data_IF_644496636076
#
_entry.id   IF_644496636076
#
_cell.length_a   1.000
_cell.length_b   1.000
_cell.length_c   1.000
_cell.angle_alpha   90.00
_cell.angle_beta   90.00
_cell.angle_gamma   90.00
#
_symmetry.space_group_name_H-M   'P 1'
#
loop_
_entity.id
_entity.type
_entity.pdbx_description
1 polymer ?
#
# COMPACT_ATOMS: atom_id res chain seq x y z
N UNK A 1 -16.64 17.42 -31.37
CA UNK A 1 -16.73 18.80 -32.18
C UNK A 1 -18.12 19.05 -32.88
N UNK A 2 -18.72 17.86 -33.82
CA UNK A 2 -19.78 18.21 -34.53
C UNK A 2 -20.81 18.25 -33.68
N UNK A 3 -21.10 16.76 -32.83
CA UNK A 3 -22.22 16.83 -31.93
C UNK A 3 -22.19 17.92 -30.83
N UNK A 4 -20.70 18.39 -30.15
CA UNK A 4 -21.05 19.29 -28.94
C UNK A 4 -19.78 20.28 -29.33
N UNK A 5 -19.33 20.78 -29.86
CA UNK A 5 -18.72 22.17 -30.32
C UNK A 5 -19.28 23.38 -29.82
N UNK A 6 -19.44 23.92 -29.32
CA UNK A 6 -19.72 25.33 -28.36
C UNK A 6 -21.14 24.84 -27.83
N UNK A 7 -21.12 23.94 -27.25
CA UNK A 7 -22.41 23.46 -26.68
C UNK A 7 -22.14 23.43 -25.44
N UNK A 8 -21.15 23.19 -24.90
CA UNK A 8 -20.70 23.41 -23.43
C UNK A 8 -20.81 24.49 -22.43
N UNK A 9 -22.05 25.50 -22.93
CA UNK A 9 -22.22 27.02 -22.04
C UNK A 9 -22.95 26.93 -21.38
N UNK A 10 -22.93 26.48 -19.83
CA UNK A 10 -23.44 26.50 -19.18
C UNK A 10 -23.87 27.93 -18.33
N UNK A 11 -25.17 27.76 -17.57
CA UNK A 11 -24.99 29.65 -17.13
C UNK A 11 -23.84 30.30 -16.40
N UNK A 12 -24.43 31.69 -17.25
CA UNK A 12 -23.18 32.40 -17.13
C UNK A 12 -22.57 32.87 -15.55
N UNK A 13 -23.09 32.40 -14.90
CA UNK A 13 -22.25 32.05 -13.43
C UNK A 13 -21.36 31.03 -13.37
N UNK A 14 -21.49 29.55 -14.17
CA UNK A 14 -21.37 28.55 -14.35
C UNK A 14 -19.87 28.73 -14.92
N UNK A 15 -18.36 28.94 -15.10
CA UNK A 15 -17.27 28.61 -15.67
C UNK A 15 -16.98 27.54 -16.37
N UNK A 16 -16.94 27.74 -17.85
CA UNK A 16 -16.91 26.37 -18.85
C UNK A 16 -16.05 25.45 -18.57
N UNK A 17 -16.88 24.56 -18.75
CA UNK A 17 -15.48 23.49 -18.33
C UNK A 17 -14.13 23.18 -18.98
N UNK A 18 -13.15 22.70 -18.68
CA UNK A 18 -11.93 22.58 -19.32
C UNK A 18 -12.05 21.41 -20.25
N UNK A 19 -13.06 20.31 -19.99
CA UNK A 19 -13.09 19.64 -20.80
C UNK A 19 -14.11 19.70 -21.25
N UNK A 20 -13.74 20.05 -22.51
CA UNK A 20 -15.18 20.17 -24.07
C UNK A 20 -14.54 20.10 -25.05
N UNK A 21 -15.60 20.78 -26.06
CA UNK A 21 -15.29 20.06 -27.52
C UNK A 21 -14.91 21.38 -28.25
N UNK A 22 -15.23 22.54 -28.15
CA UNK A 22 -14.55 23.48 -28.80
C UNK A 22 -13.43 23.70 -29.82
N UNK A 23 -12.25 23.12 -29.20
CA UNK A 23 -11.21 23.42 -30.17
C UNK A 23 -10.98 21.57 -30.25
N UNK A 24 -9.89 21.55 -31.78
CA UNK A 24 -9.20 20.17 -32.14
C UNK A 24 -8.79 19.91 -30.83
N UNK A 25 -7.52 20.46 -30.40
CA UNK A 25 -6.78 20.12 -29.06
C UNK A 25 -7.62 19.57 -27.96
N UNK A 26 -8.29 20.35 -27.56
CA UNK A 26 -9.10 20.45 -26.53
C UNK A 26 -9.75 19.14 -26.60
N UNK A 27 -10.78 19.13 -28.16
CA UNK A 27 -11.11 17.33 -27.90
C UNK A 27 -10.92 16.84 -28.27
N UNK A 28 -9.37 16.48 -28.36
CA UNK A 28 -8.66 15.61 -28.32
C UNK A 28 -8.40 14.92 -27.19
N UNK A 29 -7.83 15.89 -26.43
CA UNK A 29 -7.24 15.52 -24.75
C UNK A 29 -8.70 14.99 -23.79
N UNK A 30 -10.11 15.77 -24.59
CA UNK A 30 -11.24 15.05 -23.61
C UNK A 30 -11.49 13.62 -24.34
N UNK A 31 -11.33 13.46 -25.56
CA UNK A 31 -11.36 11.94 -25.84
C UNK A 31 -9.94 11.17 -24.92
N UNK A 32 -9.43 11.38 -24.90
CA UNK A 32 -8.34 10.84 -24.42
C UNK A 32 -8.33 10.59 -22.87
N UNK A 33 -8.99 11.40 -22.65
CA UNK A 33 -9.90 11.29 -20.83
C UNK A 33 -10.90 9.99 -20.88
N UNK A 34 -11.58 10.30 -21.93
CA UNK A 34 -12.88 9.25 -21.97
C UNK A 34 -12.12 7.79 -22.02
N UNK A 35 -10.86 7.46 -22.83
CA UNK A 35 -10.61 6.56 -23.00
C UNK A 35 -9.34 5.81 -21.51
N UNK A 36 -9.27 7.02 -21.61
CA UNK A 36 -8.31 5.99 -19.95
C UNK A 36 -9.36 5.90 -19.04
N UNK A 37 -10.33 6.50 -18.88
CA UNK A 37 -12.02 5.72 -18.25
C UNK A 37 -12.01 6.53 -16.56
N UNK A 38 -11.07 7.77 -16.97
CA UNK A 38 -10.86 8.59 -15.53
C UNK A 38 -12.02 9.86 -15.85
N UNK A 39 -13.01 10.06 -14.99
CA UNK A 39 -13.93 11.45 -14.63
C UNK A 39 -14.71 11.11 -16.02
N UNK A 40 -14.88 10.29 -17.09
CA UNK A 40 -15.74 10.45 -18.05
C UNK A 40 -17.32 10.55 -17.68
N UNK A 41 -17.87 9.63 -17.23
CA UNK A 41 -19.42 10.05 -16.99
C UNK A 41 -19.44 11.75 -16.55
N UNK A 42 -18.26 12.35 -16.02
CA UNK A 42 -18.77 14.02 -16.05
C UNK A 42 -19.08 14.54 -17.22
N UNK A 43 -17.98 14.23 -17.69
CA UNK A 43 -17.94 14.65 -19.37
C UNK A 43 -18.88 14.19 -19.94
N UNK A 44 -19.69 13.24 -19.66
CA UNK A 44 -20.95 12.63 -20.46
C UNK A 44 -22.24 13.22 -19.53
N UNK A 45 -22.14 13.92 -18.46
CA UNK A 45 -23.26 14.64 -17.56
C UNK A 45 -23.40 16.02 -18.05
N UNK A 46 -21.93 16.48 -18.72
CA UNK A 46 -22.17 17.74 -19.36
C UNK A 46 -22.65 17.76 -20.43
N UNK A 47 -22.55 16.71 -21.52
CA UNK A 47 -22.85 16.49 -23.14
C UNK A 47 -24.10 16.87 -22.87
N UNK A 48 -24.95 15.79 -21.63
CA UNK A 48 -26.65 15.16 -21.58
C UNK A 48 -27.34 16.97 -21.30
N UNK A 49 -26.78 17.38 -20.44
CA UNK A 49 -27.01 18.35 -19.41
C UNK A 49 -27.50 19.93 -21.24
N UNK A 50 -25.86 19.78 -21.63
CA UNK A 50 -26.13 20.81 -22.68
C UNK A 50 -27.13 20.47 -23.84
N UNK A 51 -27.25 19.08 -23.71
CA UNK A 51 -28.01 18.97 -25.48
C UNK A 51 -29.53 18.86 -24.62
N UNK A 52 -30.04 19.73 -23.87
CA UNK A 52 -31.89 19.56 -23.26
C UNK A 52 -31.84 18.87 -22.43
N UNK A 53 -30.53 18.08 -21.09
CA UNK A 53 -31.09 17.54 -20.46
C UNK A 53 -31.85 16.43 -20.37
N UNK A 54 -31.61 15.61 -19.11
CA UNK A 54 -32.78 14.08 -18.36
C UNK A 54 -34.21 14.32 -19.30
N UNK A 55 -34.54 15.32 -18.72
CA UNK A 55 -36.35 15.35 -19.49
C UNK A 55 -36.39 16.01 -20.92
N UNK A 56 -35.02 16.22 -21.72
CA UNK A 56 -34.97 16.90 -23.17
C UNK A 56 -34.99 15.55 -23.92
N UNK A 57 -34.37 15.69 -24.97
CA UNK A 57 -33.60 14.51 -25.91
C UNK A 57 -32.21 14.42 -25.29
N UNK A 58 -31.92 14.99 -24.45
CA UNK A 58 -29.80 14.77 -24.20
C UNK A 58 -29.30 13.69 -23.74
N UNK A 59 -30.42 12.83 -23.12
CA UNK A 59 -29.75 11.75 -22.73
C UNK A 59 -29.59 10.23 -24.19
N UNK A 60 -30.01 11.13 -25.24
CA UNK A 60 -29.33 10.20 -26.64
C UNK A 60 -28.29 10.34 -26.91
N UNK A 61 -27.55 10.92 -26.29
CA UNK A 61 -26.06 11.59 -26.41
C UNK A 61 -25.26 10.45 -25.34
N UNK A 62 -25.46 9.85 -24.27
CA UNK A 62 -25.06 9.11 -23.96
C UNK A 62 -24.54 7.68 -24.48
N UNK A 63 -25.46 7.37 -25.25
CA UNK A 63 -25.26 6.53 -26.53
C UNK A 63 -23.67 6.70 -27.11
N UNK A 64 -23.08 8.05 -27.46
CA UNK A 64 -21.81 8.10 -27.96
C UNK A 64 -20.87 7.62 -27.00
N UNK A 65 -20.91 8.35 -25.96
CA UNK A 65 -20.36 8.13 -24.41
C UNK A 65 -19.98 6.50 -24.28
N UNK A 66 -20.63 5.51 -24.32
CA UNK A 66 -21.11 4.24 -23.88
C UNK A 66 -20.49 3.44 -25.07
N UNK A 67 -20.98 3.83 -25.84
CA UNK A 67 -19.86 3.21 -27.62
C UNK A 67 -18.43 3.48 -27.31
N UNK A 68 -17.84 5.29 -27.65
CA UNK A 68 -16.24 5.16 -27.30
C UNK A 68 -15.81 4.14 -25.89
N UNK A 69 -16.16 4.28 -25.32
CA UNK A 69 -16.00 3.93 -24.06
C UNK A 69 -16.06 2.30 -24.08
N UNK A 70 -16.31 1.77 -24.31
CA UNK A 70 -16.50 -0.03 -25.22
C UNK A 70 -15.88 0.08 -25.79
N UNK A 71 -15.89 0.46 -27.38
CA UNK A 71 -15.10 0.19 -28.73
C UNK A 71 -13.69 0.12 -28.05
N UNK A 72 -13.58 1.70 -27.32
CA UNK A 72 -12.28 2.63 -26.91
C UNK A 72 -11.46 1.81 -26.19
N UNK A 73 -11.65 1.03 -24.89
CA UNK A 73 -10.88 0.40 -24.24
C UNK A 73 -10.87 -1.38 -24.57
N UNK A 74 -11.73 -1.70 -25.94
CA UNK A 74 -11.60 -3.11 -26.26
C UNK A 74 -10.52 -3.08 -27.39
N UNK A 75 -10.38 -1.80 -28.17
CA UNK A 75 -9.27 -1.87 -28.52
C UNK A 75 -8.13 -1.28 -28.16
N UNK A 76 -7.86 -0.87 -26.94
CA UNK A 76 -6.80 -0.78 -25.90
C UNK A 76 -6.27 -2.06 -25.51
N UNK A 77 -7.36 -2.83 -24.95
CA UNK A 77 -6.88 -3.92 -24.57
C UNK A 77 -6.46 -4.69 -25.30
N UNK A 78 -6.86 -5.05 -26.68
CA UNK A 78 -6.56 -5.76 -27.13
C UNK A 78 -4.82 -5.21 -28.08
N UNK A 79 -4.48 -4.04 -28.08
CA UNK A 79 -3.20 -3.88 -28.27
C UNK A 79 -2.66 -4.60 -26.85
N UNK A 80 -2.89 -3.96 -25.88
CA UNK A 80 -2.04 -4.10 -24.60
C UNK A 80 -1.72 -5.69 -24.84
N UNK A 81 -2.99 -6.28 -24.81
CA UNK A 81 -2.99 -7.95 -24.72
C UNK A 81 -1.77 -8.85 -26.11
N UNK A 82 -1.95 -8.04 -26.92
CA UNK A 82 -1.15 -8.67 -27.90
C UNK A 82 0.66 -7.97 -27.42
N UNK A 83 0.79 -6.80 -26.74
CA UNK A 83 2.43 -6.49 -26.43
C UNK A 83 2.77 -6.74 -24.80
N UNK A 84 1.79 -7.71 -24.39
CA UNK A 84 2.13 -8.23 -23.20
C UNK A 84 2.71 -9.56 -23.30
N UNK A 85 2.01 -10.37 -24.17
CA UNK A 85 1.62 -11.76 -24.69
C UNK A 85 3.32 -11.74 -25.55
N UNK A 86 3.60 -10.93 -26.58
CA UNK A 86 4.76 -10.88 -26.94
C UNK A 86 5.98 -10.68 -25.60
N UNK A 87 5.63 -9.68 -25.13
CA UNK A 87 7.17 -9.53 -24.30
C UNK A 87 6.84 -10.81 -22.98
N UNK A 88 5.37 -11.34 -22.84
CA UNK A 88 5.96 -12.45 -21.67
C UNK A 88 6.67 -13.86 -22.61
N UNK A 89 6.30 -14.18 -23.54
CA UNK A 89 6.64 -15.29 -24.64
C UNK A 89 8.43 -14.56 -24.71
N UNK A 90 8.79 -13.44 -25.00
CA UNK A 90 10.29 -13.27 -24.53
C UNK A 90 10.82 -13.56 -23.78
N UNK A 91 10.44 -13.41 -22.59
CA UNK A 91 11.38 -13.34 -20.95
C UNK A 91 11.03 -14.58 -20.86
N UNK A 92 10.05 -15.79 -21.20
CA UNK A 92 9.88 -17.34 -21.00
C UNK A 92 10.88 -17.53 -21.36
N UNK A 93 11.29 -16.92 -22.78
CA UNK A 93 12.35 -17.91 -23.59
C UNK A 93 13.50 -17.71 -23.05
N UNK A 94 14.23 -16.14 -22.62
CA UNK A 94 15.10 -15.82 -21.75
C UNK A 94 15.13 -16.61 -20.23
N UNK A 95 14.20 -16.78 -19.57
CA UNK A 95 14.33 -17.71 -18.47
C UNK A 95 14.89 -18.91 -18.87
N UNK A 96 14.37 -19.61 -19.60
CA UNK A 96 14.07 -21.26 -20.20
C UNK A 96 15.75 -21.11 -20.20
N UNK A 97 16.50 -20.49 -21.11
CA UNK A 97 17.53 -20.48 -21.76
C UNK A 97 18.68 -20.95 -20.39
N UNK A 98 18.67 -19.40 -19.99
CA UNK A 98 19.30 -19.50 -18.31
C UNK A 98 19.02 -20.53 -17.01
N UNK A 99 17.76 -21.02 -17.32
CA UNK A 99 17.69 -22.29 -16.24
C UNK A 99 18.53 -23.40 -16.73
N UNK A 100 18.34 -23.73 -18.17
CA UNK A 100 19.39 -24.61 -19.00
C UNK A 100 20.60 -24.94 -18.89
N UNK A 101 21.34 -23.62 -18.73
CA UNK A 101 22.41 -23.25 -18.73
C UNK A 101 22.68 -23.44 -17.05
N UNK A 102 22.29 -23.05 -16.46
CA UNK A 102 22.47 -23.05 -15.11
C UNK A 102 22.58 -24.80 -14.66
N UNK A 103 21.62 -25.34 -14.84
CA UNK A 103 21.32 -26.89 -14.81
C UNK A 103 22.74 -27.72 -15.18
N UNK A 104 23.26 -27.06 -16.47
CA UNK A 104 24.43 -27.95 -16.96
C UNK A 104 25.40 -27.51 -16.49
N UNK A 105 25.54 -26.05 -15.26
CA UNK A 105 26.69 -25.58 -14.36
C UNK A 105 26.54 -26.40 -13.16
N UNK A 106 25.05 -26.71 -12.66
CA UNK A 106 25.18 -27.01 -11.51
C UNK A 106 25.39 -28.50 -11.73
N UNK A 107 25.19 -29.71 -12.81
CA UNK A 107 25.30 -31.02 -12.58
C UNK A 107 26.97 -31.20 -13.26
N UNK A 108 27.61 -30.14 -13.53
CA UNK A 108 29.17 -30.14 -13.30
C UNK A 108 29.67 -29.69 -11.98
N UNK A 109 29.08 -28.96 -11.32
CA UNK A 109 29.75 -29.32 -9.71
C UNK A 109 29.32 -30.40 -8.66
N UNK A 110 27.92 -30.98 -9.21
CA UNK A 110 27.84 -32.53 -8.60
C UNK A 110 28.79 -33.53 -9.09
N UNK A 111 29.32 -33.56 -9.89
CA UNK A 111 30.07 -34.23 -10.67
C UNK A 111 31.53 -33.76 -10.37
N UNK A 112 31.96 -32.84 -10.13
CA UNK A 112 33.13 -32.11 -9.33
C UNK A 112 32.88 -32.60 -7.61
N UNK A 113 32.16 -32.13 -6.97
CA UNK A 113 31.66 -32.54 -5.67
C UNK A 113 31.77 -34.44 -5.25
N UNK A 114 31.10 -35.24 -6.10
CA UNK A 114 30.94 -36.19 -6.00
C UNK A 114 32.29 -37.07 -6.10
N UNK A 115 33.16 -36.37 -6.76
CA UNK A 115 34.64 -36.91 -7.26
C UNK A 115 35.67 -36.49 -5.68
N UNK A 116 35.45 -35.53 -5.00
CA UNK A 116 36.33 -34.95 -4.21
C UNK A 116 35.27 -35.83 -2.67
N UNK A 117 34.31 -36.33 -2.44
CA UNK A 117 33.49 -36.97 -1.45
C UNK A 117 34.08 -38.29 -1.61
N UNK A 118 34.12 -38.99 -3.11
CA UNK A 118 34.38 -39.92 -2.61
C UNK A 118 36.25 -40.50 -2.20
N UNK A 119 37.11 -38.89 -2.63
CA UNK A 119 38.20 -39.35 -2.06
C UNK A 119 38.46 -38.30 -0.66
N UNK A 120 37.48 -38.17 -0.15
CA UNK A 120 37.17 -38.21 1.49
C UNK A 120 36.42 -39.32 2.30
N UNK A 121 35.92 -40.12 1.96
CA UNK A 121 34.96 -41.01 2.50
C UNK A 121 36.32 -42.58 3.11
N UNK A 122 37.56 -41.98 3.40
CA UNK A 122 38.14 -42.68 4.27
C UNK A 122 38.43 -42.13 5.38
N UNK A 123 38.06 -40.97 5.82
CA UNK A 123 38.49 -40.83 7.60
C UNK A 123 36.84 -39.67 7.66
N UNK A 124 36.34 -40.89 8.32
CA UNK A 124 35.64 -40.74 10.13
C UNK A 124 34.37 -41.05 9.81
N UNK A 125 34.92 -42.29 10.19
CA UNK A 125 33.24 -42.71 11.24
C UNK A 125 33.99 -42.40 12.76
N UNK A 126 32.57 -42.64 13.81
CA UNK A 126 32.53 -42.29 15.02
C UNK A 126 32.53 -40.55 15.35
N UNK A 127 31.41 -40.16 15.57
CA UNK A 127 31.49 -39.82 17.11
C UNK A 127 29.87 -39.45 17.50
N UNK A 128 29.65 -40.32 18.49
CA UNK A 128 28.31 -40.18 19.26
C UNK A 128 28.09 -39.01 20.65
N UNK A 129 27.30 -38.39 20.46
CA UNK A 129 27.40 -37.70 21.75
C UNK A 129 25.82 -37.11 21.90
N UNK A 130 25.21 -38.25 22.40
CA UNK A 130 23.73 -37.83 22.99
C UNK A 130 23.61 -38.08 24.31
N UNK A 131 24.19 -37.21 24.93
CA UNK A 131 23.52 -37.18 26.34
C UNK A 131 23.35 -35.49 26.98
N UNK A 132 22.13 -34.94 26.55
CA UNK A 132 21.72 -33.92 27.48
C UNK A 132 20.17 -33.95 27.60
N UNK A 133 19.21 -35.24 27.15
CA UNK A 133 17.92 -35.02 27.51
C UNK A 133 17.00 -35.81 27.67
N UNK A 134 16.51 -35.28 28.94
CA UNK A 134 15.30 -35.74 29.68
C UNK A 134 13.99 -34.97 29.72
N UNK A 135 15.24 -33.46 29.95
CA UNK A 135 14.07 -32.40 30.82
C UNK A 135 13.61 -31.44 29.20
N UNK A 136 14.21 -31.46 28.14
CA UNK A 136 13.92 -30.88 26.83
C UNK A 136 13.13 -31.75 25.82
N UNK A 137 12.99 -32.92 26.10
CA UNK A 137 11.82 -34.02 25.51
C UNK A 137 10.59 -33.61 25.89
N UNK A 138 10.15 -33.06 27.13
CA UNK A 138 8.51 -32.96 27.78
C UNK A 138 8.62 -31.39 27.40
N UNK A 139 9.73 -30.88 27.36
CA UNK A 139 9.25 -29.45 26.94
C UNK A 139 8.90 -29.06 25.24
N UNK A 140 9.63 -29.89 24.60
CA UNK A 140 9.25 -30.32 23.11
C UNK A 140 7.97 -30.93 22.73
N UNK A 141 7.83 -31.91 23.77
CA UNK A 141 6.85 -32.67 23.24
C UNK A 141 5.10 -31.81 23.83
N UNK A 142 5.65 -30.67 25.24
CA UNK A 142 4.21 -29.10 25.24
C UNK A 142 4.40 -29.15 24.19
N UNK A 143 5.48 -27.97 23.45
CA UNK A 143 5.27 -27.01 22.21
C UNK A 143 4.63 -27.66 21.05
N UNK A 144 5.00 -28.99 20.98
CA UNK A 144 4.76 -29.67 19.56
C UNK A 144 3.25 -30.44 19.51
N UNK A 145 2.06 -29.88 20.68
CA UNK A 145 1.20 -30.37 20.71
C UNK A 145 -0.12 -29.76 19.76
N UNK A 146 -0.33 -30.59 19.20
CA UNK A 146 -1.48 -29.81 18.35
C UNK A 146 -2.77 -28.72 18.76
N UNK A 147 -3.07 -29.33 19.99
CA UNK A 147 -3.79 -28.24 21.11
C UNK A 147 -3.24 -27.44 21.40
N UNK A 148 -1.90 -27.16 22.08
CA UNK A 148 -1.00 -25.91 22.16
C UNK A 148 -1.02 -24.93 20.84
N UNK A 149 -0.54 -25.49 19.79
CA UNK A 149 -0.88 -24.76 18.25
C UNK A 149 -2.52 -24.06 17.89
N UNK A 150 -3.20 -25.44 17.71
CA UNK A 150 -5.21 -24.41 17.94
C UNK A 150 -5.01 -23.20 19.09
N UNK A 151 -4.66 -24.01 19.96
CA UNK A 151 -5.14 -23.33 21.34
C UNK A 151 -4.59 -21.05 21.10
N UNK A 152 -2.83 -21.16 20.86
CA UNK A 152 -2.62 -20.39 20.28
C UNK A 152 -3.42 -19.31 19.16
N UNK A 153 -3.25 -19.93 18.24
CA UNK A 153 -4.36 -19.69 17.01
C UNK A 153 -5.55 -18.76 17.12
N UNK A 154 -6.41 -19.30 18.46
CA UNK A 154 -7.77 -19.16 18.75
C UNK A 154 -7.08 -17.71 19.72
N UNK A 155 -6.38 -17.67 20.41
CA UNK A 155 -5.72 -16.45 21.25
C UNK A 155 -5.60 -15.52 20.20
N UNK A 156 -5.11 -15.33 19.09
CA UNK A 156 -4.51 -14.69 17.84
C UNK A 156 -6.03 -14.22 17.47
N UNK A 157 -6.74 -14.99 17.02
CA UNK A 157 -8.22 -14.50 16.29
C UNK A 157 -8.68 -13.41 17.42
N UNK A 158 -8.86 -14.08 18.74
CA UNK A 158 -9.85 -12.79 19.47
C UNK A 158 -8.99 -12.23 20.08
N UNK A 159 -7.61 -11.90 19.91
CA UNK A 159 -6.48 -10.63 20.13
C UNK A 159 -7.07 -9.84 18.46
N UNK A 160 -7.23 -10.11 18.06
CA UNK A 160 -7.43 -9.73 16.31
C UNK A 160 -9.00 -9.13 16.76
N UNK A 161 -9.67 -9.44 16.94
CA UNK A 161 -11.46 -9.16 17.16
C UNK A 161 -11.19 -8.38 18.13
N UNK A 162 -10.75 -8.08 19.46
CA UNK A 162 -10.47 -7.03 20.31
C UNK A 162 -9.96 -5.73 19.74
N UNK A 163 -9.08 -6.10 18.85
CA UNK A 163 -8.30 -4.53 18.26
C UNK A 163 -8.94 -4.23 17.02
N UNK A 164 -10.39 -4.98 16.81
CA UNK A 164 -11.32 -4.07 15.51
C UNK A 164 -12.18 -3.52 16.52
N UNK A 165 -12.49 -4.17 17.72
CA UNK A 165 -13.29 -3.70 18.73
C UNK A 165 -13.21 -1.80 19.43
N UNK A 166 -12.55 -2.07 19.35
CA UNK A 166 -11.58 -0.74 19.89
C UNK A 166 -12.37 0.63 19.32
N UNK A 167 -12.72 1.34 20.50
CA UNK A 167 -13.37 2.98 19.51
C UNK A 167 -12.40 3.36 19.48
N UNK A 168 -11.99 4.20 18.51
CA UNK A 168 -10.91 4.98 17.52
C UNK A 168 -11.38 6.48 18.30
N UNK A 169 -12.38 7.06 18.41
CA UNK A 169 -13.01 8.18 18.65
C UNK A 169 -12.64 8.68 20.31
N UNK A 170 -13.04 8.12 21.37
CA UNK A 170 -13.13 8.25 22.73
C UNK A 170 -12.49 7.14 23.84
N UNK A 171 -11.02 7.69 23.53
CA UNK A 171 -10.35 7.27 24.77
C UNK A 171 -10.70 6.28 25.67
N UNK A 172 -11.21 7.23 26.54
CA UNK A 172 -12.38 6.99 27.83
C UNK A 172 -13.50 5.78 27.68
N UNK A 173 -14.06 5.12 26.20
CA UNK A 173 -15.13 4.64 26.40
C UNK A 173 -14.93 3.23 27.40
N UNK A 174 -16.11 2.86 28.36
CA UNK A 174 -15.90 1.64 29.03
C UNK A 174 -15.10 0.63 28.37
N UNK A 175 -15.85 0.42 27.03
CA UNK A 175 -15.40 -0.56 25.78
C UNK A 175 -13.68 -1.02 25.94
N UNK A 176 -13.59 0.41 26.37
CA UNK A 176 -11.84 0.55 25.55
C UNK A 176 -11.13 0.27 26.72
N UNK A 177 -11.39 0.55 28.15
CA UNK A 177 -10.69 -0.11 29.48
C UNK A 177 -10.98 -2.01 29.51
N UNK A 178 -11.96 -2.33 29.56
CA UNK A 178 -12.17 -3.47 29.43
C UNK A 178 -11.33 -4.23 28.51
N UNK A 179 -11.44 -3.86 26.82
CA UNK A 179 -10.86 -4.33 25.95
C UNK A 179 -9.19 -4.17 26.24
N UNK A 180 -8.95 -3.01 27.25
CA UNK A 180 -7.08 -2.95 27.48
C UNK A 180 -6.86 -3.86 28.66
N UNK A 181 -7.67 -4.82 29.56
CA UNK A 181 -7.53 -5.52 30.80
C UNK A 181 -7.45 -6.88 29.77
N UNK A 182 -7.94 -6.90 28.69
CA UNK A 182 -8.01 -8.70 27.95
C UNK A 182 -7.47 -8.45 27.11
N UNK A 183 -6.46 -7.44 26.40
CA UNK A 183 -4.85 -7.04 25.74
C UNK A 183 -4.13 -7.83 26.31
N UNK A 184 -4.02 -6.75 27.89
CA UNK A 184 -2.75 -7.59 29.21
C UNK A 184 -2.64 -9.33 29.27
N UNK A 185 -4.24 -9.87 28.92
CA UNK A 185 -4.51 -10.96 29.60
C UNK A 185 -3.52 -12.04 27.81
N UNK A 186 -4.31 -11.40 26.55
CA UNK A 186 -3.50 -11.54 25.40
C UNK A 186 -1.73 -11.97 25.61
N UNK A 187 -1.62 -10.78 25.56
CA UNK A 187 0.26 -10.45 26.10
C UNK A 187 0.88 -11.20 26.64
N UNK A 188 0.48 -11.70 28.56
CA UNK A 188 0.70 -12.40 28.88
C UNK A 188 0.98 -14.13 28.38
N UNK A 189 -0.45 -14.46 27.48
CA UNK A 189 -0.42 -15.38 26.62
C UNK A 189 0.95 -15.76 25.51
N UNK A 190 0.87 -14.75 24.96
CA UNK A 190 1.88 -14.42 23.58
C UNK A 190 3.56 -14.92 24.32
N UNK A 191 3.70 -13.69 25.58
CA UNK A 191 5.08 -13.80 26.28
C UNK A 191 5.64 -15.36 26.38
N UNK A 192 4.33 -15.90 27.33
CA UNK A 192 4.55 -17.55 27.63
C UNK A 192 5.00 -18.62 26.48
N UNK A 193 3.81 -18.18 25.08
CA UNK A 193 4.31 -18.72 23.98
C UNK A 193 6.27 -18.81 23.69
N UNK A 194 6.33 -17.20 23.72
CA UNK A 194 7.57 -16.92 23.14
C UNK A 194 8.51 -17.60 24.11
N UNK A 195 8.96 -17.62 25.69
CA UNK A 195 8.96 -18.18 26.27
C UNK A 195 9.55 -19.57 26.11
N UNK A 196 8.50 -20.64 26.06
CA UNK A 196 8.47 -22.01 25.80
C UNK A 196 9.10 -22.16 24.83
N UNK A 197 9.15 -21.58 23.48
CA UNK A 197 9.91 -21.60 22.51
C UNK A 197 11.14 -21.12 22.26
N UNK A 198 11.18 -19.96 22.77
CA UNK A 198 12.79 -20.03 23.11
C UNK A 198 13.63 -21.18 24.11
N UNK A 199 13.21 -21.61 24.86
CA UNK A 199 13.85 -22.61 25.60
C UNK A 199 14.09 -23.67 25.02
N UNK A 200 12.64 -24.10 23.59
CA UNK A 200 13.09 -25.22 23.50
C UNK A 200 14.17 -25.22 22.45
N UNK A 201 14.21 -24.04 21.40
CA UNK A 201 15.03 -24.36 20.56
C UNK A 201 15.97 -23.55 20.80
N UNK A 202 16.30 -23.00 21.52
CA UNK A 202 17.73 -22.15 22.08
C UNK A 202 17.95 -20.94 21.52
N UNK A 203 19.16 -19.42 21.74
CA UNK A 203 18.58 -18.65 21.62
C UNK A 203 19.24 -18.18 20.23
N UNK A 204 20.80 -18.26 20.04
CA UNK A 204 21.94 -18.39 18.99
C UNK A 204 22.40 -19.09 18.38
N UNK A 205 23.21 -20.24 19.65
CA UNK A 205 24.22 -21.20 18.90
C UNK A 205 24.35 -22.72 18.47
N UNK A 206 22.75 -22.71 17.80
CA UNK A 206 23.02 -24.07 17.70
C UNK A 206 22.09 -24.05 16.36
N UNK A 207 22.12 -24.39 15.50
CA UNK A 207 21.76 -24.99 13.62
C UNK A 207 20.36 -24.39 13.33
N UNK A 208 19.38 -24.98 14.25
CA UNK A 208 18.16 -24.84 14.76
C UNK A 208 17.21 -23.71 15.65
N UNK A 209 18.35 -22.36 15.90
CA UNK A 209 18.09 -21.61 16.98
C UNK A 209 16.86 -20.94 16.55
N UNK A 210 16.23 -20.27 17.45
CA UNK A 210 14.77 -19.59 17.18
C UNK A 210 15.17 -18.08 16.59
N UNK A 211 15.90 -17.53 16.54
CA UNK A 211 16.59 -16.18 15.84
C UNK A 211 17.17 -16.35 14.42
N UNK A 212 16.94 -17.00 14.37
CA UNK A 212 17.31 -17.02 12.42
C UNK A 212 15.80 -17.71 11.71
N UNK A 213 14.97 -17.54 12.33
CA UNK A 213 13.98 -17.40 11.35
C UNK A 213 12.47 -16.31 10.95
N UNK A 214 12.63 -15.71 10.09
CA UNK A 214 12.14 -14.21 9.74
C UNK A 214 10.93 -14.14 10.70
N UNK A 215 10.29 -15.51 10.60
CA UNK A 215 8.76 -15.23 11.35
C UNK A 215 9.08 -15.25 12.90
N UNK A 216 9.89 -16.13 13.57
CA UNK A 216 10.07 -15.76 14.75
C UNK A 216 10.58 -14.85 15.29
N UNK A 217 11.38 -13.73 14.17
CA UNK A 217 11.83 -12.55 15.17
C UNK A 217 10.62 -11.20 15.12
N UNK A 218 10.14 -11.62 13.92
CA UNK A 218 8.61 -10.72 13.94
C UNK A 218 8.17 -11.12 15.67
N UNK A 219 7.89 -12.36 15.95
CA UNK A 219 7.44 -12.85 17.05
C UNK A 219 7.72 -11.81 18.31
N UNK A 220 9.20 -11.97 18.43
CA UNK A 220 10.13 -11.72 19.19
C UNK A 220 9.56 -9.92 19.35
N UNK A 221 9.97 -9.19 18.37
CA UNK A 221 9.80 -7.65 17.84
C UNK A 221 7.97 -7.51 18.76
N UNK A 222 7.32 -8.13 18.28
CA UNK A 222 5.63 -7.88 18.82
C UNK A 222 5.38 -8.31 20.20
N UNK A 223 6.03 -9.09 20.76
CA UNK A 223 6.20 -9.33 22.00
C UNK A 223 6.68 -8.00 23.04
N UNK A 224 7.96 -7.80 22.71
CA UNK A 224 9.19 -7.38 23.00
C UNK A 224 8.46 -5.59 23.24
N UNK A 225 7.44 -5.09 21.94
CA UNK A 225 7.22 -3.70 22.17
C UNK A 225 5.65 -3.94 22.95
N UNK A 226 5.12 -4.98 23.11
CA UNK A 226 3.81 -5.10 24.18
C UNK A 226 4.47 -5.12 25.85
N UNK A 227 5.70 -5.55 26.03
CA UNK A 227 6.41 -5.65 26.85
C UNK A 227 7.13 -4.42 27.55
N UNK A 228 7.13 -3.65 26.56
CA UNK A 228 7.87 -1.88 26.60
C UNK A 228 6.00 -1.24 27.00
N UNK A 229 5.48 -1.27 25.74
CA UNK A 229 4.17 -0.69 26.43
C UNK A 229 3.54 -0.51 28.08
N UNK A 230 3.91 -2.12 28.28
CA UNK A 230 3.32 -2.52 29.94
C UNK A 230 4.53 -1.84 31.12
N UNK A 231 5.64 -2.14 30.61
CA UNK A 231 6.65 -1.74 31.61
C UNK A 231 6.80 -0.48 31.81
N UNK A 232 6.34 0.69 30.79
CA UNK A 232 6.26 2.16 31.22
C UNK A 232 4.87 2.31 31.69
N UNK A 233 4.01 1.49 31.37
CA UNK A 233 2.84 2.32 32.21
C UNK A 233 2.95 1.58 33.98
N UNK A 234 3.98 0.85 33.97
CA UNK A 234 3.73 0.01 35.49
C UNK A 234 4.59 1.23 36.05
N UNK A 235 6.00 1.39 35.69
CA UNK A 235 6.60 2.40 35.97
C UNK A 235 6.61 3.75 36.02
N UNK A 236 5.37 4.36 35.44
CA UNK A 236 4.80 5.81 35.05
C UNK A 236 4.09 6.37 36.03
N UNK A 237 3.90 5.38 36.61
CA UNK A 237 3.05 5.11 38.41
C UNK A 237 3.76 5.64 39.48
N UNK A 238 4.78 4.81 39.69
CA UNK A 238 5.86 5.37 40.77
C UNK A 238 6.88 6.25 40.57
N UNK A 239 6.78 7.29 39.39
CA UNK A 239 8.32 8.20 39.05
C UNK A 239 7.45 9.57 38.53
N UNK A 240 6.83 9.90 39.46
CA UNK A 240 6.46 11.72 39.34
C UNK A 240 7.34 12.18 38.63
N UNK A 241 7.29 12.78 37.03
CA UNK A 241 8.02 13.66 36.06
C UNK A 241 8.63 13.17 34.92
N UNK A 242 8.91 12.09 34.74
CA UNK A 242 9.51 11.30 33.05
C UNK A 242 8.08 11.48 32.19
N UNK A 243 6.71 11.43 32.57
CA UNK A 243 5.97 11.29 31.72
C UNK A 243 5.58 12.56 30.36
N UNK A 244 6.49 13.12 29.83
CA UNK A 244 6.39 13.80 29.07
C UNK A 244 6.35 13.64 27.52
N UNK A 245 6.53 12.33 27.23
CA UNK A 245 6.72 12.15 25.71
C UNK A 245 5.70 10.87 25.09
N UNK A 246 4.08 10.86 25.98
CA UNK A 246 3.35 9.91 26.37
C UNK A 246 2.73 9.73 24.53
N UNK A 247 3.04 10.95 23.61
CA UNK A 247 2.34 10.80 22.09
C UNK A 247 3.27 9.48 21.60
N UNK A 248 4.43 9.24 22.01
CA UNK A 248 5.33 8.31 21.14
C UNK A 248 5.37 6.63 21.70
N UNK A 249 4.29 6.67 22.78
CA UNK A 249 4.53 4.98 23.42
C UNK A 249 2.76 4.48 23.55
N UNK A 250 2.26 5.74 22.86
CA UNK A 250 0.76 5.12 22.39
C UNK A 250 0.26 4.72 20.96
N UNK A 251 1.91 5.50 19.98
CA UNK A 251 2.36 4.55 18.99
C UNK A 251 2.69 2.78 18.56
N UNK A 252 3.32 2.58 19.77
CA UNK A 252 3.67 1.31 19.91
C UNK A 252 2.12 0.72 19.76
N UNK A 253 1.81 0.77 20.47
CA UNK A 253 0.23 0.08 20.37
C UNK A 253 -0.31 -0.43 18.65
N UNK A 254 0.19 0.31 17.98
CA UNK A 254 -0.04 0.52 16.64
C UNK A 254 0.58 -1.40 16.24
N UNK A 255 1.97 -1.56 16.45
CA UNK A 255 2.34 -2.74 16.64
C UNK A 255 1.53 -3.93 16.54
N UNK A 256 0.69 -3.43 17.52
CA UNK A 256 -0.33 -5.01 17.77
C UNK A 256 -1.19 -5.75 16.57
N UNK A 257 -1.04 -4.45 15.70
CA UNK A 257 -1.57 -5.10 14.14
C UNK A 257 -0.82 -6.02 13.80
N UNK A 258 0.01 -6.45 13.67
CA UNK A 258 1.08 -7.59 13.24
C UNK A 258 0.63 -8.87 13.78
N UNK A 259 0.20 -8.66 15.23
CA UNK A 259 -0.28 -10.37 15.64
C UNK A 259 -1.03 -11.14 14.62
N UNK A 260 -1.87 -10.55 13.66
CA UNK A 260 -2.63 -11.83 12.79
C UNK A 260 -1.64 -12.30 12.06
N UNK A 261 -0.37 -11.32 11.32
CA UNK A 261 0.82 -12.10 10.33
C UNK A 261 1.23 -13.11 11.07
N UNK A 262 1.14 -13.47 12.63
CA UNK A 262 1.82 -14.95 13.18
C UNK A 262 0.93 -15.66 12.57
N UNK A 263 -0.05 -15.28 11.94
CA UNK A 263 -0.75 -16.62 11.29
C UNK A 263 -0.77 -17.43 10.07
N UNK A 264 0.42 -16.23 9.33
CA UNK A 264 1.13 -17.00 8.01
C UNK A 264 2.01 -18.14 8.35
N UNK A 265 2.81 -18.04 9.39
CA UNK A 265 3.34 -19.21 9.44
C UNK A 265 2.65 -20.80 9.72
N UNK A 266 2.03 -20.70 10.71
CA UNK A 266 0.53 -21.56 11.28
C UNK A 266 0.14 -22.31 10.33
N UNK A 267 -0.05 -21.68 8.98
CA UNK A 267 -1.11 -22.31 7.83
C UNK A 267 -0.04 -22.30 5.82
N UNK A 268 -0.04 -23.48 6.50
CA UNK A 268 1.19 -23.60 5.32
C UNK A 268 1.06 -23.52 4.29
N UNK A 269 -0.54 -23.54 3.74
CA UNK A 269 -0.95 -22.52 2.30
C UNK A 269 -0.78 -21.45 2.33
N UNK A 270 -0.79 -20.42 3.47
CA UNK A 270 -1.13 -19.45 3.48
C UNK A 270 0.89 -19.10 3.49
N UNK A 271 1.64 -19.73 3.98
CA UNK A 271 2.96 -19.43 3.71
C UNK A 271 3.29 -19.85 2.68
N UNK A 272 2.83 -20.45 1.84
CA UNK A 272 3.57 -20.86 0.34
C UNK A 272 2.93 -19.93 -0.36
N UNK A 273 1.76 -19.34 -0.50
CA UNK A 273 1.50 -18.22 -1.10
C UNK A 273 2.44 -16.85 -0.93
N UNK A 274 2.60 -16.40 0.56
CA UNK A 274 3.45 -15.38 0.68
C UNK A 274 4.76 -15.88 0.34
N UNK A 275 5.17 -16.92 0.27
CA UNK A 275 6.63 -17.30 -0.12
C UNK A 275 6.92 -16.91 -1.19
N UNK A 276 5.79 -17.45 -2.45
CA UNK A 276 5.63 -17.34 -3.69
C UNK A 276 5.69 -15.64 -3.83
N UNK A 277 4.85 -14.70 -3.34
CA UNK A 277 4.48 -13.53 -3.61
C UNK A 277 5.98 -12.67 -3.28
N UNK A 278 6.87 -13.23 -2.15
CA UNK A 278 8.02 -12.42 -1.68
C UNK A 278 9.13 -12.46 -3.08
N UNK A 279 9.50 -13.74 -3.43
CA UNK A 279 9.96 -14.26 -4.41
C UNK A 279 9.51 -13.75 -5.98
N UNK A 280 8.37 -13.83 -6.37
CA UNK A 280 8.24 -12.71 -7.31
C UNK A 280 8.76 -11.46 -7.20
N UNK A 281 8.71 -11.09 -5.95
CA UNK A 281 8.85 -9.46 -5.96
C UNK A 281 10.64 -9.14 -5.88
N UNK A 282 11.01 -9.90 -5.84
CA UNK A 282 12.52 -10.02 -5.91
C UNK A 282 12.69 -9.71 -7.52
N UNK A 283 11.58 -10.28 -8.39
CA UNK A 283 12.35 -10.08 -9.76
C UNK A 283 11.64 -8.48 -10.46
N UNK A 284 10.11 -8.25 -10.04
CA UNK A 284 9.52 -6.63 -10.00
C UNK A 284 10.08 -5.57 -9.20
N UNK A 285 11.45 -5.74 -8.53
CA UNK A 285 12.23 -4.83 -7.78
C UNK A 285 12.97 -3.95 -8.75
N UNK A 286 13.51 -4.86 -9.37
CA UNK A 286 14.29 -4.34 -10.79
C UNK A 286 13.67 -3.62 -11.59
N UNK A 287 12.63 -3.95 -12.36
CA UNK A 287 11.87 -3.17 -12.87
C UNK A 287 11.25 -1.80 -12.59
N UNK A 288 11.04 -2.16 -10.92
CA UNK A 288 10.92 -1.06 -10.40
C UNK A 288 11.27 0.00 -10.03
N UNK A 289 12.71 -0.54 -9.87
CA UNK A 289 13.93 0.25 -9.66
C UNK A 289 14.06 1.40 -10.81
N UNK A 290 13.79 0.78 -12.23
CA UNK A 290 13.76 1.46 -13.89
C UNK A 290 12.86 2.24 -13.76
N UNK A 291 11.19 1.61 -13.52
CA UNK A 291 10.20 3.04 -13.34
C UNK A 291 10.62 4.34 -12.53
N UNK A 292 10.68 3.93 -11.20
CA UNK A 292 11.24 5.33 -10.50
C UNK A 292 12.43 6.19 -10.75
N UNK A 293 13.51 5.71 -11.51
CA UNK A 293 14.15 6.53 -12.05
C UNK A 293 13.66 7.18 -13.38
N UNK A 294 13.00 6.69 -14.37
CA UNK A 294 12.05 7.52 -15.27
C UNK A 294 11.09 8.41 -14.51
N UNK A 295 10.49 8.40 -13.36
CA UNK A 295 9.54 8.82 -12.45
C UNK A 295 10.40 9.94 -11.91
N UNK A 296 11.46 9.82 -11.62
CA UNK A 296 12.96 11.08 -11.14
C UNK A 296 12.79 12.00 -12.35
N UNK A 297 13.46 11.47 -13.54
CA UNK A 297 13.70 12.43 -14.64
C UNK A 297 12.94 13.58 -14.74
N UNK A 298 11.31 12.67 -15.37
CA UNK A 298 10.18 13.36 -15.24
C UNK A 298 9.72 14.36 -14.53
N UNK A 299 10.13 13.99 -12.83
CA UNK A 299 9.75 15.29 -11.81
C UNK A 299 10.82 16.44 -12.00
N UNK A 300 12.04 16.06 -12.54
CA UNK A 300 12.97 17.28 -12.52
C UNK A 300 12.50 17.90 -13.63
N UNK A 301 12.28 17.58 -14.68
CA UNK A 301 11.88 17.79 -15.94
C UNK A 301 10.55 19.09 -15.49
N UNK A 302 9.40 18.48 -14.66
CA UNK A 302 8.33 19.19 -14.64
C UNK A 302 8.55 20.24 -13.95
N UNK A 303 9.48 20.20 -12.16
CA UNK A 303 9.90 21.31 -11.66
C UNK A 303 10.65 22.11 -12.08
N UNK A 304 11.31 22.07 -13.17
CA UNK A 304 11.65 23.52 -14.21
C UNK A 304 10.90 23.75 -14.78
N UNK A 305 9.82 23.35 -15.56
CA UNK A 305 8.56 23.66 -16.15
C UNK A 305 7.78 24.35 -15.22
N UNK A 306 7.22 24.13 -13.68
CA UNK A 306 5.67 24.35 -13.13
C UNK A 306 6.03 24.75 -11.77
N UNK A 307 7.51 24.84 -11.19
CA UNK A 307 7.99 25.20 -9.95
C UNK A 307 7.54 26.65 -9.77
N UNK A 308 6.68 26.71 -9.21
CA UNK A 308 5.92 28.26 -8.30
C UNK A 308 4.17 28.89 -9.26
N UNK A 309 4.47 27.74 -10.13
CA UNK A 309 3.18 28.25 -10.93
C UNK A 309 1.92 27.62 -10.80
N UNK A 310 1.63 26.61 -9.22
CA UNK A 310 0.44 25.85 -8.70
C UNK A 310 0.15 26.48 -7.45
N UNK A 311 0.15 28.11 -7.42
CA UNK A 311 -0.37 28.84 -6.45
C UNK A 311 -1.85 28.99 -7.38
N UNK A 312 -2.87 29.38 -6.72
CA UNK A 312 -4.17 30.11 -6.37
C UNK A 312 -4.99 30.67 -5.73
N UNK A 313 -5.35 32.05 -6.09
CA UNK A 313 -6.41 32.37 -5.26
C UNK A 313 -8.03 31.78 -4.31
N UNK A 314 -8.64 31.63 -3.96
CA UNK A 314 -9.24 31.52 -3.71
C UNK A 314 -10.60 32.39 -4.52
N UNK A 315 -10.20 33.67 -4.56
CA UNK A 315 -10.90 34.36 -5.35
C UNK A 315 -10.74 34.29 -6.67
N UNK A 316 -11.50 33.86 -7.55
CA UNK A 316 -10.81 33.26 -8.92
C UNK A 316 -10.62 34.46 -9.76
N UNK A 317 -10.85 35.83 -9.31
CA UNK A 317 -11.04 36.99 -10.22
C UNK A 317 -9.51 37.57 -9.81
N UNK A 318 -8.76 37.15 -9.28
CA UNK A 318 -7.55 37.38 -9.03
C UNK A 318 -6.73 36.15 -8.97
N UNK A 319 -5.17 36.50 -10.16
CA UNK A 319 -4.69 36.01 -10.56
C UNK A 319 -2.94 36.31 -9.77
N UNK A 320 -2.89 37.44 -9.05
CA UNK A 320 -1.70 37.69 -8.48
C UNK A 320 -1.97 36.92 -7.16
N UNK A 321 -0.28 37.05 -6.81
CA UNK A 321 -0.53 37.01 -5.04
C UNK A 321 -0.85 38.81 -4.56
N UNK A 322 -0.19 39.26 -5.22
CA UNK A 322 -0.39 40.72 -4.87
C UNK A 322 -2.01 41.63 -4.85
N UNK A 323 -2.60 40.67 -5.88
CA UNK A 323 -4.13 41.39 -5.55
C UNK A 323 -5.24 40.07 -5.10
N UNK A 324 -4.61 39.32 -4.50
CA UNK A 324 -5.11 37.85 -3.51
C UNK A 324 -5.34 38.66 -1.95
N UNK A 325 -5.82 39.48 -2.06
CA UNK A 325 -6.17 40.24 -0.07
C UNK A 325 -7.32 40.58 -0.35
N UNK A 326 -7.62 40.42 1.52
CA UNK A 326 -9.14 41.62 1.59
C UNK A 326 -10.27 40.17 1.34
N UNK A 327 -11.54 40.50 1.47
CA UNK A 327 -12.52 39.97 1.26
C UNK A 327 -12.97 39.99 0.27
N UNK A 328 -13.73 38.62 -0.19
CA UNK A 328 -14.72 38.46 -1.38
C UNK A 328 -16.05 38.02 -1.09
N UNK A 329 -17.45 37.83 -2.08
CA UNK A 329 -18.44 37.37 -2.20
C UNK A 329 -18.60 36.59 -2.50
N UNK A 330 -19.01 35.22 -1.62
CA UNK A 330 -19.10 33.88 -2.26
C UNK A 330 -21.09 34.12 -2.53
N UNK A 331 -21.65 33.90 -3.61
CA UNK A 331 -22.96 33.51 -3.83
C UNK A 331 -23.17 32.01 -4.00
N UNK A 332 -24.03 31.43 -2.75
CA UNK A 332 -24.34 29.87 -2.91
C UNK A 332 -25.57 30.59 -3.11
N UNK A 333 -26.29 29.19 -4.35
CA UNK A 333 -27.79 28.82 -4.49
C UNK A 333 -28.48 28.46 -3.75
N UNK A 334 -27.89 28.46 -2.62
CA UNK A 334 -28.98 27.78 -1.40
C UNK A 334 -29.53 28.92 -0.89
N UNK A 335 -28.66 30.31 -0.62
CA UNK A 335 -28.66 31.34 0.37
C UNK A 335 -29.05 32.39 -0.43
N UNK A 336 -30.19 33.35 -0.68
CA UNK A 336 -29.91 34.34 -1.39
C UNK A 336 -29.36 35.59 -1.10
N UNK A 337 -28.40 35.71 0.43
CA UNK A 337 -27.44 36.35 0.85
C UNK A 337 -25.95 36.51 0.26
N UNK A 338 -24.84 36.51 0.37
CA UNK A 338 -23.91 36.19 -0.17
C UNK A 338 -22.93 36.01 1.14
N UNK A 339 -22.11 35.11 1.17
CA UNK A 339 -21.03 35.12 2.60
C UNK A 339 -19.99 35.85 2.19
N UNK A 340 -19.38 36.34 3.20
CA UNK A 340 -18.27 36.80 3.36
C UNK A 340 -16.93 36.01 3.48
N UNK A 341 -15.88 35.70 1.99
CA UNK A 341 -15.00 34.96 2.58
C UNK A 341 -13.74 35.78 2.73
N UNK A 342 -12.45 35.47 3.13
CA UNK A 342 -11.25 35.94 3.66
C UNK A 342 -10.07 35.65 1.84
N UNK A 343 -10.00 36.52 1.46
CA UNK A 343 -9.18 35.98 0.14
C UNK A 343 -8.00 35.07 0.63
N UNK A 344 -7.53 34.18 0.15
CA UNK A 344 -6.23 33.17 0.62
C UNK A 344 -5.74 32.76 -0.58
N UNK A 345 -4.28 33.33 -0.66
CA UNK A 345 -2.97 32.64 -1.82
C UNK A 345 -2.76 31.05 -1.28
N UNK A 346 -3.52 29.92 -1.82
CA UNK A 346 -3.42 28.50 -1.61
C UNK A 346 -2.38 28.33 -2.38
N UNK A 347 -2.22 26.67 -2.54
CA UNK A 347 -1.45 25.86 -3.42
C UNK A 347 -2.00 24.60 -3.61
N UNK A 348 -2.19 24.20 -4.52
CA UNK A 348 -2.66 22.79 -5.04
C UNK A 348 -1.67 21.89 -4.33
N UNK A 349 -2.51 20.73 -3.30
CA UNK A 349 -2.09 19.87 -2.84
C UNK A 349 -0.85 18.92 -3.47
N UNK A 350 -1.28 18.61 -4.43
CA UNK A 350 -0.91 18.20 -5.93
C UNK A 350 0.22 19.10 -6.67
N UNK A 351 2.03 19.50 -6.58
CA UNK A 351 2.43 20.29 -7.45
C UNK A 351 3.86 19.87 -7.43
N UNK A 352 4.56 20.93 -8.08
CA UNK A 352 5.70 20.69 -8.74
C UNK A 352 7.19 21.71 -7.88
N UNK A 353 6.96 22.12 -6.99
CA UNK A 353 7.26 22.68 -5.91
C UNK A 353 8.96 22.58 -5.77
N UNK A 354 8.83 20.66 -5.67
CA UNK A 354 10.26 20.24 -5.20
C UNK A 354 10.14 19.04 -6.21
N UNK A 355 11.22 18.22 -6.24
CA UNK A 355 11.24 17.05 -6.84
C UNK A 355 10.74 15.91 -6.45
N UNK A 356 10.52 15.86 -4.99
CA UNK A 356 9.75 14.65 -3.84
C UNK A 356 7.85 14.75 -4.48
N UNK A 357 7.89 15.61 -3.66
CA UNK A 357 6.54 16.36 -4.74
C UNK A 357 5.71 16.60 -6.02
N UNK A 358 6.63 16.25 -7.08
CA UNK A 358 6.62 16.03 -8.12
C UNK A 358 6.62 15.16 -8.70
N UNK A 359 7.33 13.67 -7.88
CA UNK A 359 7.34 12.70 -7.93
C UNK A 359 5.98 12.10 -7.54
N UNK A 360 5.55 12.20 -6.20
CA UNK A 360 4.14 12.13 -6.02
C UNK A 360 3.24 12.70 -6.97
N UNK A 361 3.21 13.65 -7.43
CA UNK A 361 1.91 14.28 -8.13
C UNK A 361 2.13 13.35 -9.64
N UNK A 362 3.45 13.11 -9.79
CA UNK A 362 3.25 12.21 -11.31
C UNK A 362 2.90 10.79 -10.80
N UNK A 363 3.17 10.14 -9.79
CA UNK A 363 2.20 8.92 -9.29
C UNK A 363 0.99 8.66 -9.55
N UNK A 364 0.17 9.72 -8.92
CA UNK A 364 -1.47 10.26 -9.08
C UNK A 364 -1.51 10.23 -10.63
N UNK A 365 -0.97 11.12 -11.50
CA UNK A 365 -1.26 11.03 -12.59
C UNK A 365 -0.81 9.51 -13.55
N UNK A 366 -0.38 8.58 -13.05
CA UNK A 366 0.34 7.48 -13.86
C UNK A 366 -1.13 6.05 -13.11
N UNK A 367 -1.55 6.59 -11.67
CA UNK A 367 -2.48 5.84 -11.77
C UNK A 367 -3.59 6.14 -12.32
N UNK A 368 -3.79 7.10 -13.14
CA UNK A 368 -4.88 7.28 -13.72
C UNK A 368 -5.99 8.12 -12.75
N UNK A 369 -6.00 8.82 -11.49
CA UNK A 369 -6.68 8.85 -11.11
C UNK A 369 -6.31 10.80 -10.57
N UNK A 370 -7.52 11.55 -10.78
CA UNK A 370 -7.43 12.97 -10.31
C UNK A 370 -6.42 13.66 -11.45
N UNK A 371 -6.13 13.20 -12.40
CA UNK A 371 -5.12 13.98 -13.72
C UNK A 371 -5.79 15.15 -14.15
N UNK A 372 -6.62 14.82 -14.64
CA UNK A 372 -7.66 16.03 -15.40
C UNK A 372 -7.61 17.41 -14.65
N UNK A 373 -7.47 17.54 -12.89
CA UNK A 373 -7.67 18.23 -12.16
C UNK A 373 -6.83 19.12 -11.99
#
# INVERSE_FOLDING_TARGET
MQLFGGEFNFDVSIEKPYTNFDTFAIALITVFQILTGEDWNEVMYQAIEANGGIKGNGMIFSIFFIILVLFGNYTLLNVFLAIAVDNLANAQEMTNAQEMTAADEADEKELEEQQEERCGDFLNEETDINEKIDNKKYLHRIVCTSYFEMAVMCVIILSSFSLAAENPVDENDPRNEILNYVDYAFTAVFTMELVLKVVDMGVILHPGSYCRDIWNVMDVIVVLCALVGYAFHLLGDVGGKASKNLSTFKSLRVLRVLRPLKTIKRIPKLKAVFDCVVNSLKNVFNILIVFILFQFIFAVIAVQLFKGKFFYCNDRTKIYQQDCQGYFLIYDNQTRSPKIEIRRWDKYPFNYDNTLQAMLTLFTVTTGEGWPG
#
